data_IF_398733975756
#
_entry.id   IF_398733975756
#
_cell.length_a   1.000
_cell.length_b   1.000
_cell.length_c   1.000
_cell.angle_alpha   90.00
_cell.angle_beta   90.00
_cell.angle_gamma   90.00
#
_symmetry.space_group_name_H-M   'P 1'
#
loop_
_entity.id
_entity.type
_entity.pdbx_description
1 polymer ?
#
# COMPACT_ATOMS: atom_id res chain seq x y z
N UNK A 1 19.42 22.09 -24.06
CA UNK A 1 19.07 22.13 -24.95
C UNK A 1 17.81 20.77 -25.09
N UNK A 2 17.59 20.62 -26.32
CA UNK A 2 16.50 19.98 -26.28
C UNK A 2 15.94 19.01 -25.04
N UNK A 3 16.45 19.41 -24.17
CA UNK A 3 16.68 18.68 -23.03
C UNK A 3 14.65 18.81 -22.25
N UNK A 4 13.80 19.48 -22.68
CA UNK A 4 12.97 19.95 -22.32
C UNK A 4 11.84 18.24 -22.74
N UNK A 5 12.36 17.70 -24.29
CA UNK A 5 11.86 16.73 -24.32
C UNK A 5 12.53 15.22 -23.52
N UNK A 6 13.39 15.47 -22.81
CA UNK A 6 13.89 14.52 -21.63
C UNK A 6 12.89 14.01 -20.73
N UNK A 7 12.42 12.84 -20.03
CA UNK A 7 11.74 12.19 -19.76
C UNK A 7 12.80 11.42 -18.75
N UNK A 8 12.97 12.07 -17.73
CA UNK A 8 13.91 11.34 -15.98
C UNK A 8 12.56 10.45 -15.69
N UNK A 9 13.27 8.97 -15.75
CA UNK A 9 12.77 8.03 -15.85
C UNK A 9 13.33 7.13 -14.53
N UNK A 10 12.49 7.36 -13.17
CA UNK A 10 13.08 5.99 -12.27
C UNK A 10 12.58 5.05 -11.92
N UNK A 11 13.72 3.92 -11.96
CA UNK A 11 13.62 2.62 -11.92
C UNK A 11 13.01 1.88 -10.68
N UNK A 12 12.11 1.93 -9.87
CA UNK A 12 11.51 1.14 -8.73
C UNK A 12 11.81 -0.08 -8.59
N UNK A 13 12.54 -0.23 -7.25
CA UNK A 13 12.95 -1.98 -6.80
C UNK A 13 11.67 -2.93 -7.01
N UNK A 14 11.61 -3.82 -7.83
CA UNK A 14 10.44 -4.94 -8.30
C UNK A 14 10.20 -5.51 -9.44
N UNK A 15 10.52 -3.46 -10.02
CA UNK A 15 10.72 -3.54 -11.53
C UNK A 15 9.66 -2.79 -12.30
N UNK A 16 9.49 -1.68 -11.67
CA UNK A 16 8.34 -0.75 -12.46
C UNK A 16 9.53 0.53 -12.72
N UNK A 17 8.47 1.51 -13.52
CA UNK A 17 9.65 3.02 -13.90
C UNK A 17 8.32 3.42 -13.97
N UNK A 18 9.23 4.86 -13.47
CA UNK A 18 8.25 6.06 -12.80
C UNK A 18 8.25 7.60 -13.43
N UNK A 19 8.07 8.21 -13.98
CA UNK A 19 8.47 9.72 -14.28
C UNK A 19 8.98 10.41 -12.93
N UNK A 20 10.50 10.91 -12.99
CA UNK A 20 10.91 11.96 -11.94
C UNK A 20 9.59 12.77 -11.13
N UNK A 21 9.13 13.25 -12.30
CA UNK A 21 7.93 14.49 -12.11
C UNK A 21 7.02 13.93 -11.26
N UNK A 22 6.32 12.51 -11.99
CA UNK A 22 5.36 12.00 -11.44
C UNK A 22 5.68 11.80 -9.70
N UNK A 23 7.07 11.07 -9.45
CA UNK A 23 7.51 10.87 -7.90
C UNK A 23 7.54 12.31 -7.28
N UNK A 24 7.88 13.36 -7.62
CA UNK A 24 8.08 14.85 -7.28
C UNK A 24 6.61 15.09 -6.69
N UNK A 25 5.74 15.30 -7.73
CA UNK A 25 4.41 15.63 -7.31
C UNK A 25 3.53 14.96 -6.58
N UNK A 26 4.14 13.79 -6.28
CA UNK A 26 3.39 13.08 -4.79
C UNK A 26 4.34 13.00 -3.69
N UNK A 27 5.23 14.31 -3.84
CA UNK A 27 5.99 13.99 -2.57
C UNK A 27 7.14 12.60 -2.26
N UNK A 28 6.64 11.76 -2.83
CA UNK A 28 7.62 10.62 -2.90
C UNK A 28 9.15 10.96 -3.00
N UNK A 29 9.64 9.62 -2.15
CA UNK A 29 11.25 9.38 -2.08
C UNK A 29 11.56 8.18 -3.19
N UNK A 30 12.16 7.73 -4.51
CA UNK A 30 12.15 6.80 -4.68
C UNK A 30 13.06 5.68 -4.34
N UNK A 31 13.86 6.12 -3.31
CA UNK A 31 14.61 5.16 -2.45
C UNK A 31 14.08 4.64 -1.39
N UNK A 32 12.56 4.88 -0.91
CA UNK A 32 11.51 4.32 -0.06
C UNK A 32 10.68 3.89 -0.69
N UNK A 33 10.38 3.58 -1.89
CA UNK A 33 9.37 2.72 -2.74
C UNK A 33 9.99 1.65 -3.21
N UNK A 34 8.98 0.81 -3.39
CA UNK A 34 9.11 -0.70 -3.23
C UNK A 34 7.70 -1.19 -4.41
N UNK A 35 8.09 -1.86 -5.10
CA UNK A 35 6.95 -3.09 -6.13
C UNK A 35 6.69 -4.09 -5.69
N UNK A 36 5.23 -4.38 -4.99
CA UNK A 36 4.98 -5.84 -4.57
C UNK A 36 3.73 -6.25 -5.99
N UNK A 37 3.34 -7.09 -5.79
CA UNK A 37 2.21 -8.12 -6.55
C UNK A 37 1.32 -8.36 -5.25
N UNK A 38 -0.43 -7.70 -5.13
CA UNK A 38 -1.43 -8.47 -4.49
C UNK A 38 -1.33 -9.88 -4.56
N UNK A 39 -1.56 -10.75 -4.03
CA UNK A 39 -2.26 -11.68 -4.05
C UNK A 39 -3.65 -11.98 -2.94
N UNK A 40 -4.38 -12.68 -3.79
CA UNK A 40 -6.33 -13.09 -3.03
C UNK A 40 -7.09 -11.99 -3.91
N UNK A 41 -7.84 -11.85 -2.83
CA UNK A 41 -9.31 -11.14 -3.41
C UNK A 41 -9.76 -10.07 -1.96
N UNK A 42 -8.92 -10.32 -1.38
CA UNK A 42 -9.43 -9.45 0.15
C UNK A 42 -9.29 -8.27 -0.21
N UNK A 43 -9.34 -7.63 -0.95
CA UNK A 43 -9.02 -6.00 -1.14
C UNK A 43 -9.79 -5.76 -2.69
N UNK A 44 -10.69 -7.28 -3.20
CA UNK A 44 -11.28 -6.53 -3.99
C UNK A 44 -12.56 -5.95 -4.42
N UNK A 45 -13.06 -4.92 -4.30
CA UNK A 45 -12.56 -4.43 -6.24
C UNK A 45 -11.69 -3.22 -6.04
N UNK A 46 -10.88 -2.99 -4.94
CA UNK A 46 -10.17 -1.88 -4.86
C UNK A 46 -8.70 -2.12 -5.38
N UNK A 47 -8.14 -3.38 -5.19
CA UNK A 47 -7.16 -4.60 -5.57
C UNK A 47 -7.19 -5.54 -6.07
N UNK A 48 -7.20 -5.82 -7.20
CA UNK A 48 -7.39 -7.27 -7.89
C UNK A 48 -6.28 -8.06 -7.91
N UNK A 49 -6.66 -9.32 -7.65
CA UNK A 49 -5.58 -10.39 -7.56
C UNK A 49 -4.91 -10.13 -8.71
N UNK A 50 -3.33 -10.64 -8.26
CA UNK A 50 -2.10 -10.01 -9.07
C UNK A 50 -1.41 -8.80 -9.45
N UNK A 51 -2.65 -7.60 -9.35
CA UNK A 51 -2.34 -6.54 -9.37
C UNK A 51 -0.90 -6.06 -8.81
N UNK A 52 -0.28 -5.25 -9.49
CA UNK A 52 1.14 -4.50 -9.52
C UNK A 52 0.64 -3.25 -7.97
N UNK A 53 1.20 -3.02 -7.18
CA UNK A 53 1.06 -2.15 -6.50
C UNK A 53 2.47 -1.28 -6.10
N UNK A 54 2.61 -0.30 -5.88
CA UNK A 54 3.59 0.64 -5.42
C UNK A 54 3.74 0.83 -3.77
N UNK A 55 4.42 0.49 -3.31
CA UNK A 55 4.88 1.08 -1.47
C UNK A 55 5.76 1.60 -1.49
N UNK A 56 4.84 2.64 -0.59
CA UNK A 56 6.22 3.90 0.50
C UNK A 56 6.43 2.98 1.51
N UNK A 57 7.39 2.89 1.80
CA UNK A 57 8.07 2.32 2.86
C UNK A 57 8.20 3.05 3.82
N UNK A 58 8.77 4.65 3.22
CA UNK A 58 8.85 5.78 4.62
C UNK A 58 7.22 6.09 5.20
N UNK A 59 6.50 5.53 4.98
CA UNK A 59 5.12 6.02 5.73
C UNK A 59 4.94 4.91 6.53
N UNK A 60 5.80 5.21 7.91
CA UNK A 60 5.19 4.23 9.05
C UNK A 60 3.86 4.78 9.76
N UNK A 61 3.74 5.95 9.94
CA UNK A 61 2.46 6.83 10.67
C UNK A 61 1.56 6.35 10.15
N UNK A 62 0.44 5.63 10.67
CA UNK A 62 -0.82 4.85 10.16
C UNK A 62 -1.92 6.60 10.34
N UNK A 63 -2.01 6.51 9.04
CA UNK A 63 -3.22 7.81 8.28
C UNK A 63 -4.90 7.01 8.50
N UNK A 64 -5.84 6.88 9.21
CA UNK A 64 -7.11 6.38 8.75
C UNK A 64 -7.12 6.26 7.12
N UNK A 65 -8.14 5.28 6.76
CA UNK A 65 -8.88 4.81 5.99
C UNK A 65 -7.35 4.53 4.71
N UNK A 66 -6.26 4.65 4.77
CA UNK A 66 -5.48 4.47 3.67
C UNK A 66 -4.87 3.07 3.88
N UNK A 67 -4.51 2.26 2.78
CA UNK A 67 -4.07 1.06 2.60
C UNK A 67 -2.95 1.16 2.83
N UNK A 68 -2.17 -0.44 3.52
CA UNK A 68 -0.96 -0.27 4.04
C UNK A 68 -0.54 -1.99 3.35
N UNK A 69 0.47 -1.98 3.81
CA UNK A 69 1.33 -3.58 3.50
C UNK A 69 1.80 -3.39 4.72
N UNK A 70 1.80 -4.40 5.85
CA UNK A 70 2.17 -5.08 6.51
C UNK A 70 1.95 -6.38 7.03
N UNK A 71 2.88 -6.59 8.41
CA UNK A 71 3.08 -7.95 8.20
C UNK A 71 2.51 -8.20 10.32
N UNK A 72 1.81 -9.19 10.35
CA UNK A 72 1.12 -9.53 11.26
C UNK A 72 1.68 -11.22 11.49
N UNK A 73 2.01 -11.61 12.91
CA UNK A 73 2.73 -12.74 13.16
C UNK A 73 3.41 -13.50 12.01
N UNK A 74 4.74 -12.55 11.58
CA UNK A 74 5.66 -13.72 10.31
C UNK A 74 4.61 -13.02 9.03
N UNK A 75 3.91 -13.10 8.81
CA UNK A 75 2.65 -13.17 7.60
C UNK A 75 2.76 -11.26 7.16
N UNK A 76 2.64 -11.54 5.62
CA UNK A 76 2.52 -10.07 5.22
C UNK A 76 0.85 -10.08 4.16
N UNK A 77 0.47 -8.63 4.58
CA UNK A 77 -1.22 -8.57 3.89
C UNK A 77 -1.19 -6.81 3.77
N UNK A 78 -2.19 -7.02 2.77
CA UNK A 78 -2.40 -5.73 2.16
C UNK A 78 -3.84 -5.15 3.16
N UNK A 79 -3.94 -4.18 3.80
CA UNK A 79 -5.61 -4.36 4.59
C UNK A 79 -5.86 -2.38 4.54
N UNK A 80 -7.30 -2.43 4.53
CA UNK A 80 -7.01 -0.75 4.90
C UNK A 80 -6.98 -0.45 6.87
N UNK A 81 -6.81 0.23 6.98
CA UNK A 81 -6.45 0.38 8.42
C UNK A 81 -7.33 1.68 8.65
N UNK A 82 -8.26 1.85 9.47
CA UNK A 82 -9.48 2.61 10.02
C UNK A 82 -9.26 3.06 11.91
N UNK A 83 -9.14 3.88 11.79
CA UNK A 83 -9.29 5.14 13.26
C UNK A 83 -10.51 5.18 13.77
N UNK A 84 -11.15 4.32 15.13
CA UNK A 84 -12.51 4.45 15.43
C UNK A 84 -12.40 4.90 16.50
N UNK A 85 -11.38 5.99 16.83
CA UNK A 85 -11.33 6.64 18.03
C UNK A 85 -10.64 5.73 19.38
N UNK A 86 -11.46 4.46 19.68
CA UNK A 86 -11.42 3.64 21.16
C UNK A 86 -10.14 2.63 20.84
N UNK A 87 -10.51 2.44 19.17
CA UNK A 87 -9.82 1.00 18.37
C UNK A 87 -9.39 1.42 17.31
N UNK A 88 -8.69 0.32 16.60
CA UNK A 88 -8.54 0.33 15.17
C UNK A 88 -9.25 -0.90 14.43
N UNK A 89 -9.55 -0.55 13.15
CA UNK A 89 -10.21 -1.83 12.36
C UNK A 89 -9.34 -2.24 11.39
N UNK A 90 -8.69 -3.55 11.20
CA UNK A 90 -7.92 -4.21 9.84
C UNK A 90 -9.48 -4.62 9.26
N UNK A 91 -9.22 -3.60 7.90
CA UNK A 91 -10.18 -4.13 7.00
C UNK A 91 -9.75 -4.43 5.60
N UNK A 92 -10.88 -5.47 5.12
CA UNK A 92 -10.51 -5.74 3.99
C UNK A 92 -11.48 -5.53 3.17
N UNK A 93 -11.16 -4.70 1.93
CA UNK A 93 -12.21 -4.41 0.79
C UNK A 93 -13.58 -5.15 0.31
N UNK A 94 -13.04 -6.34 0.57
CA UNK A 94 -13.89 -7.19 0.00
C UNK A 94 -14.95 -7.21 0.56
N UNK A 95 -16.50 -7.08 -0.09
CA UNK A 95 -17.62 -7.03 0.82
C UNK A 95 -18.06 -8.08 1.43
N UNK A 96 -17.46 -9.54 0.89
CA UNK A 96 -17.71 -10.80 1.38
C UNK A 96 -17.33 -10.68 2.68
N UNK A 97 -18.17 -10.35 3.97
CA UNK A 97 -17.53 -10.37 5.49
C UNK A 97 -17.68 -11.67 5.89
N UNK A 98 -18.14 -12.58 5.15
CA UNK A 98 -17.99 -13.73 5.66
C UNK A 98 -16.67 -14.52 5.69
N UNK A 99 -15.56 -14.27 4.59
CA UNK A 99 -14.65 -14.94 3.97
C UNK A 99 -13.56 -13.88 4.41
N UNK A 100 -13.97 -12.66 4.41
CA UNK A 100 -13.28 -11.74 5.03
C UNK A 100 -13.45 -10.54 5.94
N UNK A 101 -13.49 -10.84 7.11
CA UNK A 101 -14.36 -9.94 8.30
C UNK A 101 -13.35 -9.26 8.87
N UNK A 102 -14.25 -8.04 8.97
CA UNK A 102 -13.13 -6.75 9.85
C UNK A 102 -13.08 -7.04 11.08
N UNK A 103 -11.50 -6.75 11.25
CA UNK A 103 -11.13 -7.28 12.27
C UNK A 103 -10.38 -5.96 13.19
N UNK A 104 -11.30 -5.89 14.74
CA UNK A 104 -11.41 -4.89 15.42
C UNK A 104 -9.41 -5.29 16.88
N UNK A 105 -8.81 -4.19 16.68
CA UNK A 105 -7.79 -4.10 17.45
C UNK A 105 -7.63 -2.95 18.04
N UNK A 106 -7.35 -3.04 19.88
CA UNK A 106 -7.47 -2.39 20.71
C UNK A 106 -6.13 -0.94 20.26
N UNK A 107 -6.17 -0.35 20.60
CA UNK A 107 -5.04 0.93 20.13
C UNK A 107 -3.55 0.40 20.74
N UNK A 108 -3.66 -0.20 22.07
CA UNK A 108 -2.70 -0.66 22.96
C UNK A 108 -2.34 -2.04 22.36
N UNK A 109 -2.40 -2.51 21.38
CA UNK A 109 -2.25 -4.05 20.50
C UNK A 109 -2.05 -3.54 19.23
N UNK A 110 -1.65 -2.36 18.44
CA UNK A 110 -1.13 -1.76 17.34
C UNK A 110 0.20 -2.16 17.23
N UNK A 111 0.89 -2.41 18.34
CA UNK A 111 2.37 -2.82 18.08
C UNK A 111 2.58 -3.74 17.64
N UNK A 112 1.31 -4.79 17.88
CA UNK A 112 1.11 -6.31 16.90
C UNK A 112 1.45 -6.23 15.67
N UNK A 113 1.10 -5.50 14.63
CA UNK A 113 0.99 -5.26 13.47
C UNK A 113 2.22 -4.34 13.14
N UNK A 114 3.13 -4.73 12.38
CA UNK A 114 4.54 -4.31 11.62
C UNK A 114 4.04 -3.49 10.44
N UNK A 115 4.11 -2.08 9.99
CA UNK A 115 3.79 -1.47 9.23
C UNK A 115 4.96 -1.81 8.52
N UNK A 116 4.88 -1.86 6.85
CA UNK A 116 6.34 -1.95 6.22
C UNK A 116 5.99 -0.48 5.30
N UNK A 117 4.70 -0.14 5.09
CA UNK A 117 4.74 0.66 4.34
C UNK A 117 3.17 1.19 3.85
N UNK A 118 3.00 2.51 2.91
CA UNK A 118 1.66 2.70 2.67
C UNK A 118 1.54 2.18 1.26
N UNK A 119 0.79 2.15 0.90
CA UNK A 119 -0.06 1.95 -1.11
C UNK A 119 -0.16 3.03 -1.32
N UNK A 120 0.67 3.62 -2.45
CA UNK A 120 0.59 4.76 -3.29
C UNK A 120 -0.05 4.60 -4.37
N UNK A 121 0.07 3.53 -4.95
CA UNK A 121 -0.28 3.67 -6.60
C UNK A 121 -0.80 1.88 -6.80
N UNK A 122 -1.57 1.96 -7.40
CA UNK A 122 -1.94 0.26 -7.82
C UNK A 122 -2.05 0.58 -9.59
N UNK A 123 -1.37 -0.80 -10.18
CA UNK A 123 -1.93 -0.63 -11.75
C UNK A 123 -1.90 -2.11 -11.88
N UNK A 124 -1.39 -2.42 -13.58
CA UNK A 124 -1.35 -3.94 -13.98
C UNK A 124 -1.65 -3.99 -15.25
N UNK A 125 -1.47 -5.24 -15.95
CA UNK A 125 -1.31 -5.35 -17.50
C UNK A 125 -2.98 -5.90 -17.57
N UNK A 126 -3.14 -5.19 -18.90
CA UNK A 126 -4.59 -5.85 -19.28
C UNK A 126 -4.84 -7.31 -19.54
#
# INVERSE_FOLDING_TARGET
>A
CGSGSIIDNVDIKGGLVFSQDWIDAHNLNENSLVVISAIGDSMYPTIENEQVLLVDTSEKIIKSSKIYFLCIDGEHYIKRLINMITHWVVRSDNPDKNQYPDIEISSSNMNLIQIEGRVVWRGGSL
#
